data_IF_783550714819
#
_entry.id   IF_783550714819
#
_cell.length_a   1.000
_cell.length_b   1.000
_cell.length_c   1.000
_cell.angle_alpha   90.00
_cell.angle_beta   90.00
_cell.angle_gamma   90.00
#
_symmetry.space_group_name_H-M   'P 1'
#
loop_
_entity.id
_entity.type
_entity.pdbx_description
1 polymer ?
#
# COMPACT_ATOMS: atom_id res chain seq x y z
N UNK A 1 24.62 1.49 -9.67
CA UNK A 1 24.10 0.59 -9.97
C UNK A 1 22.52 2.03 -9.66
N UNK A 2 21.75 2.49 -10.27
CA UNK A 2 21.21 3.36 -9.96
C UNK A 2 19.30 3.00 -10.00
N UNK A 3 18.73 3.37 -9.17
CA UNK A 3 17.65 3.50 -9.19
C UNK A 3 16.39 3.50 -10.35
N UNK A 4 16.92 3.68 -11.29
CA UNK A 4 16.29 3.59 -12.70
C UNK A 4 16.60 2.05 -13.41
N UNK A 5 17.50 1.54 -13.51
CA UNK A 5 18.61 0.32 -13.52
C UNK A 5 17.85 -1.05 -13.19
N UNK A 6 17.28 -0.54 -11.85
CA UNK A 6 16.56 -1.80 -11.31
C UNK A 6 14.78 -1.11 -11.39
N UNK A 7 14.64 -0.59 -11.40
CA UNK A 7 12.48 0.03 -11.82
C UNK A 7 12.48 -0.42 -13.44
N UNK A 8 13.42 -0.59 -14.30
CA UNK A 8 13.05 -0.35 -15.81
C UNK A 8 12.91 1.01 -15.79
N UNK A 9 12.99 2.79 -15.36
CA UNK A 9 12.43 3.81 -15.70
C UNK A 9 13.22 4.22 -16.76
N UNK A 10 13.18 4.50 -18.00
CA UNK A 10 13.98 4.97 -18.96
C UNK A 10 14.16 4.01 -19.59
N UNK A 11 14.15 2.80 -19.28
CA UNK A 11 14.64 1.54 -20.47
C UNK A 11 14.12 1.72 -21.88
N UNK A 12 15.17 1.32 -22.74
CA UNK A 12 14.39 1.45 -24.06
C UNK A 12 13.50 -0.13 -24.60
N UNK A 13 13.95 -1.11 -23.32
CA UNK A 13 13.31 -2.36 -23.45
C UNK A 13 12.79 -2.45 -21.99
N UNK A 14 11.63 -1.79 -21.93
CA UNK A 14 10.68 -1.70 -20.58
C UNK A 14 10.93 -3.12 -19.99
N UNK A 15 10.57 -3.29 -18.93
CA UNK A 15 10.86 -4.72 -18.05
C UNK A 15 10.15 -4.35 -16.65
N UNK A 16 9.31 -5.34 -15.67
CA UNK A 16 9.00 -5.53 -14.64
C UNK A 16 10.00 -4.83 -13.67
N UNK A 17 9.62 -3.94 -12.52
CA UNK A 17 10.63 -3.59 -11.44
C UNK A 17 11.15 -5.21 -10.83
N UNK A 18 12.35 -4.99 -10.53
CA UNK A 18 13.13 -6.22 -9.46
C UNK A 18 13.27 -5.31 -7.93
N UNK A 19 13.00 -5.96 -7.56
CA UNK A 19 12.58 -6.26 -5.48
C UNK A 19 14.21 -5.82 -5.62
N UNK A 20 14.64 -5.00 -4.51
CA UNK A 20 15.88 -4.09 -4.06
C UNK A 20 16.08 -4.33 -2.62
N UNK A 21 14.77 -4.55 -1.77
CA UNK A 21 14.27 -4.83 -0.74
C UNK A 21 12.91 -5.56 -0.29
N UNK A 22 13.11 -5.62 1.13
CA UNK A 22 11.67 -6.56 1.02
C UNK A 22 11.53 -7.71 0.50
N UNK A 23 12.65 -8.47 0.19
CA UNK A 23 12.40 -9.90 -1.02
C UNK A 23 11.89 -10.71 0.07
N UNK A 24 11.14 -11.98 -0.53
CA UNK A 24 10.82 -12.96 0.30
C UNK A 24 11.86 -14.01 0.58
N UNK A 25 12.47 -14.15 0.13
CA UNK A 25 14.06 -14.74 0.08
C UNK A 25 15.14 -13.34 0.26
N UNK A 26 15.63 -12.88 1.42
CA UNK A 26 16.67 -12.21 1.16
C UNK A 26 18.17 -12.40 0.61
N UNK A 27 18.21 -14.05 0.57
CA UNK A 27 19.78 -14.54 -0.26
C UNK A 27 19.72 -14.27 -1.58
N UNK A 28 18.22 -13.64 -2.22
CA UNK A 28 18.49 -13.35 -3.56
C UNK A 28 18.23 -11.85 -4.36
N UNK A 29 18.43 -11.07 -2.85
CA UNK A 29 18.50 -9.66 -3.48
C UNK A 29 20.43 -9.05 -2.96
N UNK A 30 20.63 -7.91 -3.59
CA UNK A 30 21.70 -7.06 -3.26
C UNK A 30 21.93 -7.19 -1.60
N UNK A 31 21.31 -6.52 -1.46
CA UNK A 31 20.95 -5.46 0.03
C UNK A 31 20.11 -6.84 1.10
N UNK A 32 20.60 -8.10 0.70
CA UNK A 32 19.79 -8.49 2.16
C UNK A 32 19.89 -9.11 3.14
N UNK A 33 21.49 -8.98 2.83
CA UNK A 33 22.42 -8.55 4.74
C UNK A 33 21.64 -7.71 5.44
N UNK A 34 21.22 -6.63 5.02
CA UNK A 34 20.72 -5.46 5.32
C UNK A 34 19.08 -5.43 5.87
N UNK A 35 18.69 -6.68 4.92
CA UNK A 35 16.97 -6.97 5.29
C UNK A 35 17.15 -7.79 6.46
N UNK A 36 18.05 -8.61 6.66
CA UNK A 36 17.92 -9.61 7.65
C UNK A 36 18.66 -8.45 9.09
N UNK A 37 20.00 -8.01 8.62
CA UNK A 37 19.37 -7.41 10.59
C UNK A 37 18.48 -6.31 10.42
N UNK A 38 18.07 -5.84 9.70
CA UNK A 38 16.54 -5.16 10.18
C UNK A 38 15.47 -5.67 10.69
N UNK A 39 15.21 -6.87 10.71
CA UNK A 39 14.49 -7.85 11.30
C UNK A 39 14.92 -7.98 12.87
N UNK A 40 15.58 -7.89 12.57
CA UNK A 40 16.83 -8.08 14.42
C UNK A 40 16.12 -6.24 15.05
N UNK A 41 16.15 -5.95 14.36
CA UNK A 41 15.86 -4.07 14.99
C UNK A 41 14.71 -3.68 15.46
N UNK A 42 14.32 -4.21 16.57
CA UNK A 42 12.65 -3.95 17.30
C UNK A 42 13.06 -3.06 18.18
N UNK A 43 13.27 -1.49 18.15
CA UNK A 43 12.94 -0.96 19.07
C UNK A 43 11.64 -0.75 20.03
N UNK A 44 11.89 -0.59 21.05
CA UNK A 44 10.99 -1.11 22.20
C UNK A 44 10.12 0.38 22.89
N UNK A 45 10.83 1.08 21.88
CA UNK A 45 9.99 2.70 22.10
C UNK A 45 8.39 2.64 22.36
N UNK A 46 7.74 2.98 23.12
CA UNK A 46 6.75 3.06 23.64
C UNK A 46 5.20 3.54 22.02
N UNK A 47 5.92 4.71 21.65
CA UNK A 47 5.13 5.95 20.72
C UNK A 47 5.60 4.27 19.17
N UNK A 48 5.98 3.70 19.41
CA UNK A 48 6.29 2.74 18.04
C UNK A 48 5.72 1.33 18.28
N UNK A 49 5.35 1.19 19.35
CA UNK A 49 4.36 -0.28 20.03
C UNK A 49 3.06 0.16 19.90
N UNK A 50 2.68 1.48 20.45
CA UNK A 50 1.02 1.90 19.98
C UNK A 50 0.54 1.91 18.79
N UNK A 51 1.31 2.95 17.66
CA UNK A 51 0.98 2.64 16.65
C UNK A 51 1.01 1.23 15.84
N UNK A 52 1.98 0.23 16.11
CA UNK A 52 1.79 -0.80 15.41
C UNK A 52 0.86 -1.98 16.08
N UNK A 53 0.37 -1.56 17.00
CA UNK A 53 -0.95 -2.80 17.72
C UNK A 53 -1.99 -1.83 17.16
N UNK A 54 -2.09 -0.46 16.73
CA UNK A 54 -3.09 0.10 15.97
C UNK A 54 -3.29 -0.37 14.75
N UNK A 55 -1.69 -0.23 13.96
CA UNK A 55 -1.80 -0.89 12.58
C UNK A 55 -2.09 -1.98 12.80
N UNK A 56 -2.05 -3.49 13.51
CA UNK A 56 -2.14 -4.47 13.72
C UNK A 56 -3.84 -4.77 13.67
N UNK A 57 -4.76 -4.05 14.80
CA UNK A 57 -6.01 -4.26 14.84
C UNK A 57 -6.55 -4.30 13.65
N UNK A 58 -6.28 -3.07 12.77
CA UNK A 58 -6.39 -2.73 11.22
C UNK A 58 -6.56 -3.38 10.76
N UNK A 59 -5.65 -4.00 10.51
CA UNK A 59 -5.14 -5.49 9.60
C UNK A 59 -5.86 -6.87 9.73
N UNK A 60 -6.03 -6.75 11.08
CA UNK A 60 -6.95 -8.03 11.62
C UNK A 60 -8.35 -8.35 11.18
N UNK A 61 -8.99 -6.88 11.11
CA UNK A 61 -10.56 -6.71 11.11
C UNK A 61 -11.07 -7.76 9.34
N UNK A 62 -12.14 -7.92 10.13
CA UNK A 62 -12.70 -8.62 8.79
C UNK A 62 -12.90 -7.73 7.98
N UNK A 63 -12.99 -8.01 6.35
CA UNK A 63 -13.21 -7.25 5.53
C UNK A 63 -15.21 -7.89 5.33
N UNK A 64 -16.00 -7.06 5.10
CA UNK A 64 -17.39 -7.15 4.45
C UNK A 64 -17.33 -8.54 3.22
N UNK A 65 -18.83 -9.59 3.35
CA UNK A 65 -18.89 -9.99 2.53
C UNK A 65 -19.22 -9.64 1.08
N UNK A 66 -19.00 -10.17 0.00
CA UNK A 66 -19.31 -9.56 -0.76
C UNK A 66 -21.11 -9.86 -1.65
N UNK A 67 -21.14 -8.20 -1.77
CA UNK A 67 -22.72 -8.64 -2.13
C UNK A 67 -23.51 -9.49 -3.14
N UNK A 68 -24.28 -9.99 -2.97
CA UNK A 68 -25.07 -11.21 -4.00
C UNK A 68 -25.29 -10.16 -5.73
N UNK A 69 -25.64 -9.09 -5.45
CA UNK A 69 -25.87 -8.67 -6.94
C UNK A 69 -24.67 -7.24 -7.05
N UNK A 70 -24.10 -7.22 -8.39
CA UNK A 70 -23.32 -6.56 -8.89
C UNK A 70 -24.19 -5.11 -9.40
N UNK A 71 -23.38 -3.75 -8.73
CA UNK A 71 -23.92 -2.77 -8.96
C UNK A 71 -23.12 -2.38 -10.76
N UNK A 72 -23.88 -1.94 -11.43
CA UNK A 72 -23.41 -1.46 -12.55
C UNK A 72 -23.74 0.46 -12.58
N UNK A 73 -22.14 0.82 -12.60
CA UNK A 73 -22.27 2.27 -13.13
C UNK A 73 -21.65 2.54 -14.36
N UNK A 74 -21.28 3.94 -14.09
CA UNK A 74 -20.35 4.17 -15.52
C UNK A 74 -18.92 5.01 -14.30
N UNK A 75 -18.04 4.61 -15.23
CA UNK A 75 -16.49 4.66 -14.63
C UNK A 75 -16.43 6.02 -14.13
N UNK A 76 -17.13 6.97 -14.57
CA UNK A 76 -17.33 8.71 -13.87
C UNK A 76 -17.42 8.75 -12.37
N UNK A 77 -19.06 7.73 -12.27
CA UNK A 77 -19.79 7.82 -11.18
C UNK A 77 -18.59 6.89 -9.89
N UNK A 78 -18.57 6.00 -10.37
CA UNK A 78 -17.08 5.20 -10.12
C UNK A 78 -16.12 5.94 -9.14
N UNK A 79 -15.61 6.98 -9.69
CA UNK A 79 -14.18 7.86 -9.43
C UNK A 79 -15.07 9.10 -8.75
N UNK A 80 -16.11 9.42 -9.04
CA UNK A 80 -16.45 10.30 -8.23
C UNK A 80 -16.78 9.61 -6.60
N UNK A 81 -17.77 8.57 -6.29
CA UNK A 81 -17.77 7.91 -5.08
C UNK A 81 -16.37 8.18 -4.14
N UNK A 82 -15.45 8.34 -5.31
CA UNK A 82 -13.98 8.13 -3.83
C UNK A 82 -13.80 9.63 -3.45
N UNK A 83 -14.36 10.31 -3.74
CA UNK A 83 -14.09 11.53 -3.04
C UNK A 83 -14.81 12.04 -1.46
N UNK A 84 -15.98 10.82 -1.59
CA UNK A 84 -16.21 10.37 -0.38
C UNK A 84 -15.19 9.73 1.20
N UNK A 85 -14.59 9.11 0.57
CA UNK A 85 -13.56 8.77 1.41
C UNK A 85 -12.32 9.87 1.67
N UNK A 86 -12.42 10.71 0.81
CA UNK A 86 -11.95 12.26 1.32
C UNK A 86 -12.07 13.08 1.80
N UNK A 87 -13.93 13.24 1.68
CA UNK A 87 -14.39 14.23 2.70
C UNK A 87 -14.50 13.47 3.93
N UNK A 88 -14.25 12.00 3.87
CA UNK A 88 -14.76 11.66 5.70
C UNK A 88 -12.97 11.63 6.34
N UNK A 89 -12.09 11.93 5.56
CA UNK A 89 -10.68 12.35 6.32
C UNK A 89 -9.82 11.44 5.98
N UNK A 90 -10.31 10.38 5.75
CA UNK A 90 -9.67 8.86 5.52
C UNK A 90 -8.21 8.75 4.67
N UNK A 91 -8.64 10.00 3.85
CA UNK A 91 -7.03 9.94 2.78
C UNK A 91 -7.41 11.60 2.74
N UNK A 92 -5.85 12.03 1.86
CA UNK A 92 -5.99 13.14 1.64
C UNK A 92 -6.53 13.22 -0.37
N UNK A 93 -6.10 12.39 -0.80
CA UNK A 93 -6.29 12.12 -1.81
C UNK A 93 -6.68 10.59 -2.38
N UNK A 94 -7.59 10.84 -3.83
CA UNK A 94 -7.76 9.35 -4.45
C UNK A 94 -7.53 9.40 -5.89
N UNK A 95 -7.66 8.34 -6.55
CA UNK A 95 -7.39 8.53 -8.20
C UNK A 95 -7.42 7.25 -8.39
N UNK A 96 -7.80 7.18 -10.14
CA UNK A 96 -7.67 5.71 -10.52
C UNK A 96 -7.26 5.54 -12.08
N UNK A 97 -6.35 4.72 -12.03
CA UNK A 97 -5.65 4.55 -13.66
C UNK A 97 -6.04 2.65 -13.89
N UNK A 98 -5.84 2.68 -14.90
CA UNK A 98 -5.57 1.24 -15.89
C UNK A 98 -4.38 0.57 -15.11
N UNK A 99 -4.72 -0.29 -15.02
CA UNK A 99 -3.31 -1.58 -14.05
C UNK A 99 -2.66 -1.96 -15.97
N UNK A 100 -0.99 -1.71 -15.57
CA UNK A 100 0.12 -1.32 -16.46
C UNK A 100 1.05 -2.81 -15.99
N UNK A 101 1.22 -3.68 -16.65
CA UNK A 101 2.24 -4.99 -16.15
C UNK A 101 3.38 -4.56 -16.03
N UNK A 102 3.96 -3.09 -16.03
CA UNK A 102 5.11 -2.97 -16.10
C UNK A 102 5.03 -2.22 -14.56
N UNK A 103 4.02 -2.15 -14.20
CA UNK A 103 3.80 -1.59 -12.70
C UNK A 103 4.13 -3.32 -11.63
N UNK A 104 3.69 -4.09 -11.86
CA UNK A 104 4.12 -5.23 -11.46
C UNK A 104 5.30 -6.04 -11.26
N UNK A 105 5.81 -6.41 -10.06
CA UNK A 105 7.19 -6.82 -9.63
C UNK A 105 7.52 -8.00 -10.75
N UNK A 106 8.70 -8.61 -11.11
CA UNK A 106 9.04 -9.07 -11.66
C UNK A 106 8.23 -10.27 -10.82
N UNK A 107 7.88 -11.35 -11.54
CA UNK A 107 7.22 -12.65 -11.72
C UNK A 107 5.80 -12.75 -10.67
N UNK A 108 5.40 -11.17 -11.13
CA UNK A 108 4.21 -11.01 -10.28
C UNK A 108 3.08 -10.92 -11.66
N UNK A 109 1.74 -10.73 -11.39
CA UNK A 109 0.93 -10.57 -11.89
C UNK A 109 -0.07 -9.76 -11.12
N UNK A 110 -1.21 -8.68 -11.69
CA UNK A 110 -2.33 -8.37 -10.98
C UNK A 110 -3.43 -8.43 -12.37
N UNK A 111 -4.61 -8.98 -12.09
CA UNK A 111 -5.74 -9.56 -12.79
C UNK A 111 -6.64 -8.40 -12.97
N UNK A 112 -6.84 -7.92 -12.26
CA UNK A 112 -7.28 -6.36 -12.32
C UNK A 112 -6.84 -5.27 -13.92
N UNK A 113 -8.11 -4.79 -14.18
CA UNK A 113 -7.64 -3.90 -15.42
C UNK A 113 -7.32 -2.37 -14.96
N UNK A 114 -7.66 -2.03 -13.32
CA UNK A 114 -7.55 -0.69 -12.82
C UNK A 114 -7.33 -1.12 -11.74
N UNK A 115 -6.60 0.09 -10.71
CA UNK A 115 -5.88 0.29 -9.82
C UNK A 115 -6.51 1.47 -9.31
N UNK A 116 -6.72 1.24 -7.78
CA UNK A 116 -7.52 2.55 -7.26
C UNK A 116 -5.96 2.86 -6.72
N UNK A 117 -5.88 4.32 -6.60
CA UNK A 117 -4.14 4.95 -5.39
C UNK A 117 -5.41 6.11 -4.13
N UNK A 118 -4.78 5.71 -3.37
CA UNK A 118 -4.91 6.55 -2.04
C UNK A 118 -3.34 7.23 -1.71
N UNK A 119 -3.42 8.79 -1.33
CA UNK A 119 -2.41 9.59 -0.92
C UNK A 119 -3.01 9.68 0.67
N UNK A 120 -2.07 9.04 1.42
CA UNK A 120 -1.87 9.50 2.63
C UNK A 120 -0.98 10.74 2.94
N UNK A 121 -1.23 11.83 3.88
CA UNK A 121 0.50 12.73 4.01
C UNK A 121 0.55 12.36 5.10
N UNK A 122 1.57 12.57 5.22
CA UNK A 122 2.78 12.52 6.77
C UNK A 122 2.21 13.73 7.50
N UNK A 123 2.96 13.61 8.45
CA UNK A 123 3.29 14.68 9.38
C UNK A 123 4.47 15.66 9.06
N UNK A 124 4.61 16.50 8.67
CA UNK A 124 6.27 17.21 7.93
C UNK A 124 7.30 17.47 9.19
N UNK A 125 6.77 18.09 10.71
CA UNK A 125 6.98 18.40 11.57
C UNK A 125 7.71 16.75 12.38
N UNK A 126 6.63 15.88 12.64
CA UNK A 126 7.23 14.88 13.17
C UNK A 126 8.73 14.06 12.21
N UNK A 127 7.88 13.76 10.70
CA UNK A 127 8.59 12.84 9.63
C UNK A 127 10.06 13.36 10.20
N UNK A 128 10.09 15.29 9.57
CA UNK A 128 11.57 15.63 9.44
C UNK A 128 12.67 15.20 11.18
N UNK A 129 12.17 14.63 11.89
CA UNK A 129 13.31 14.21 13.06
C UNK A 129 13.74 13.07 12.56
N UNK A 130 13.80 12.22 11.24
CA UNK A 130 14.16 11.17 11.00
C UNK A 130 15.72 11.51 11.68
N UNK A 131 16.44 10.37 11.59
CA UNK A 131 15.95 8.77 12.51
C UNK A 131 15.69 8.38 13.38
N UNK A 132 15.27 10.07 14.26
CA UNK A 132 13.96 9.28 15.23
C UNK A 132 13.13 8.83 15.67
N UNK A 133 12.59 8.24 16.63
CA UNK A 133 11.55 7.35 17.10
C UNK A 133 10.38 7.76 16.78
N UNK A 134 9.97 9.14 17.01
CA UNK A 134 8.78 10.25 16.56
C UNK A 134 8.58 9.84 15.30
N UNK A 135 9.34 9.89 13.89
CA UNK A 135 9.80 9.85 12.54
C UNK A 135 9.15 8.24 12.29
N UNK A 136 9.67 7.63 13.04
CA UNK A 136 9.44 6.35 12.97
C UNK A 136 7.82 5.94 13.00
N UNK A 137 7.20 6.23 13.97
CA UNK A 137 5.77 6.14 15.06
C UNK A 137 5.39 7.23 13.38
N UNK A 138 5.24 7.97 13.10
CA UNK A 138 4.87 8.81 12.33
C UNK A 138 4.68 7.65 11.07
N UNK A 139 5.47 7.24 10.32
CA UNK A 139 5.97 6.16 9.57
C UNK A 139 4.68 5.13 9.49
N UNK A 140 4.97 4.09 10.40
CA UNK A 140 3.94 2.89 10.78
C UNK A 140 2.25 3.67 11.12
N UNK A 141 2.17 4.63 11.87
CA UNK A 141 0.61 5.44 11.83
C UNK A 141 0.57 5.60 10.37
N UNK A 142 1.08 6.65 9.22
CA UNK A 142 0.58 6.51 7.83
C UNK A 142 0.05 5.18 6.68
N UNK A 143 1.51 4.27 7.56
CA UNK A 143 0.55 2.99 7.28
C UNK A 143 -0.36 2.38 7.82
N UNK A 144 -0.73 2.52 8.95
CA UNK A 144 -2.14 2.31 9.33
C UNK A 144 -3.09 2.94 8.65
N UNK A 145 -3.12 4.33 8.59
CA UNK A 145 -4.10 5.17 7.90
C UNK A 145 -4.13 4.25 6.11
N UNK A 146 -3.54 4.38 5.59
CA UNK A 146 -3.21 3.74 4.14
C UNK A 146 -3.92 2.55 4.12
N UNK A 147 -3.56 1.32 5.15
CA UNK A 147 -4.37 -0.30 5.62
C UNK A 147 -5.80 0.67 5.68
N UNK A 148 -5.97 1.19 6.65
CA UNK A 148 -7.58 1.36 6.97
C UNK A 148 -8.40 2.10 5.87
N UNK A 149 -7.77 3.01 5.06
CA UNK A 149 -8.35 3.51 4.02
C UNK A 149 -8.84 2.70 2.51
N UNK A 150 -7.21 1.62 2.26
CA UNK A 150 -7.67 0.52 1.41
C UNK A 150 -8.54 -0.32 1.77
N UNK A 151 -9.03 -0.40 3.18
CA UNK A 151 -9.45 -1.50 3.48
C UNK A 151 -11.49 -1.43 3.32
N UNK A 152 -11.14 0.38 3.44
CA UNK A 152 -12.73 1.07 3.69
C UNK A 152 -13.13 0.75 2.30
N UNK A 153 -11.91 1.19 0.83
CA UNK A 153 -12.43 0.91 -0.31
C UNK A 153 -12.62 -0.13 -0.53
N UNK A 154 -11.50 -0.97 0.04
CA UNK A 154 -12.25 -2.50 -0.79
C UNK A 154 -13.82 -3.07 0.44
N UNK A 155 -14.07 -2.87 1.23
CA UNK A 155 -15.19 -3.14 1.69
C UNK A 155 -16.50 -2.58 1.03
N UNK A 156 -16.28 -1.45 0.64
CA UNK A 156 -17.16 -0.95 -0.28
C UNK A 156 -17.54 -1.46 -1.75
N UNK A 157 -16.39 -1.64 -2.76
CA UNK A 157 -16.47 -2.09 -3.29
C UNK A 157 -17.02 -3.95 -3.59
N UNK A 158 -16.80 -4.40 -2.41
CA UNK A 158 -17.31 -5.58 -1.69
C UNK A 158 -18.89 -5.32 -1.56
N UNK A 159 -19.44 -4.73 -0.70
CA UNK A 159 -20.91 -4.36 -0.55
C UNK A 159 -21.76 -3.64 -2.06
N UNK A 160 -20.70 -3.74 -3.18
CA UNK A 160 -21.78 -2.95 -4.33
C UNK A 160 -21.13 -4.44 -5.24
N UNK A 161 -20.68 -5.44 -4.43
CA UNK A 161 -20.72 -6.98 -5.13
C UNK A 161 -19.55 -7.01 -5.95
N UNK A 162 -18.73 -6.51 -6.17
CA UNK A 162 -17.33 -6.25 -6.98
C UNK A 162 -16.28 -6.93 -5.46
N UNK A 163 -15.60 -8.27 -6.25
CA UNK A 163 -14.82 -8.88 -5.75
C UNK A 163 -13.77 -8.37 -5.99
N UNK A 164 -12.90 -7.56 -4.78
CA UNK A 164 -11.25 -7.13 -4.78
C UNK A 164 -10.67 -8.35 -4.49
N UNK A 165 -9.73 -8.78 -5.27
CA UNK A 165 -8.38 -9.43 -4.42
C UNK A 165 -7.29 -8.47 -4.28
N UNK A 166 -6.83 -9.00 -2.65
CA UNK A 166 -5.87 -8.11 -2.47
C UNK A 166 -4.69 -8.63 -2.57
N UNK A 167 -3.82 -7.92 -2.97
CA UNK A 167 -2.26 -7.91 -4.06
C UNK A 167 -2.04 -9.66 -2.71
N UNK A 168 -1.88 -10.54 -2.36
CA UNK A 168 -1.29 -11.55 -1.75
C UNK A 168 0.27 -10.90 -1.19
N UNK A 169 0.36 -10.17 0.00
CA UNK A 169 1.08 -9.86 0.95
C UNK A 169 1.85 -11.12 0.97
N UNK A 170 2.82 -11.70 0.60
CA UNK A 170 3.70 -12.75 0.70
C UNK A 170 5.09 -12.25 0.99
#
# INVERSE_FOLDING_TARGET
MSGNDINGLDDPDPHPPRLVYWAPDPSQIPHGEMQRWFYTVQPDAPALLAERAARQAILEAPLPEVAAEEVTRAPEDWTALLDGFVEAGLCEKTGVAEMQTEWCYEGRSVPQSRVIMLGVQHDYARLSQAPEVEAGAEVIRQYGRAAHAAKQVAGWLRQEGWPLSRLPGR
#
